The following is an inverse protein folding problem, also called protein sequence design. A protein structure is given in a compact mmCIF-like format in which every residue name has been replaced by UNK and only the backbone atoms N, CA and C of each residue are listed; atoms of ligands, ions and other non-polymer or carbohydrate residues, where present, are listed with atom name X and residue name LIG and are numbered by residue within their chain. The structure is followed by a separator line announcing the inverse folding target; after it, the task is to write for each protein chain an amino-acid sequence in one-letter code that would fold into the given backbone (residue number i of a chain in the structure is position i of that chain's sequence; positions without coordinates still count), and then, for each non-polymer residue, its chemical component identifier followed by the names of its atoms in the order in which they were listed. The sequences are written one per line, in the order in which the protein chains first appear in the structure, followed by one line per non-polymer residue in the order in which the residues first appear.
data_IF_683109626026
#
_entry.id   IF_683109626026
#
_cell.length_a   1.000
_cell.length_b   1.000
_cell.length_c   1.000
_cell.angle_alpha   90.00
_cell.angle_beta   90.00
_cell.angle_gamma   90.00
#
_symmetry.space_group_name_H-M   'P 1'
#
loop_
_entity.id
_entity.type
_entity.pdbx_description
1 polymer ?
#
# COMPACT_ATOMS: atom_id res chain seq x y z
N UNK A 1 7.85 -1.51 18.89
CA UNK A 1 7.95 -0.40 19.42
C UNK A 1 7.84 0.56 17.58
N UNK A 2 7.02 1.85 17.51
CA UNK A 2 6.93 2.08 16.46
C UNK A 2 8.15 3.40 16.41
N UNK A 3 9.11 3.66 15.55
CA UNK A 3 9.90 4.11 15.31
C UNK A 3 9.11 5.79 15.33
N UNK A 4 9.96 6.89 15.59
CA UNK A 4 9.83 7.91 15.30
C UNK A 4 9.09 8.83 14.26
N UNK A 5 9.94 8.08 13.05
CA UNK A 5 9.46 8.44 11.61
C UNK A 5 7.97 7.51 11.32
N UNK A 6 7.42 6.33 12.08
CA UNK A 6 6.35 5.20 11.72
C UNK A 6 5.27 6.28 12.50
N UNK A 7 5.86 6.40 13.66
CA UNK A 7 4.57 7.46 14.64
C UNK A 7 4.40 8.90 13.59
N UNK A 8 5.34 9.74 13.21
CA UNK A 8 5.05 10.81 12.12
C UNK A 8 4.17 10.18 11.28
N UNK A 9 4.70 9.35 10.32
CA UNK A 9 3.99 9.02 9.01
C UNK A 9 2.60 8.46 8.99
N UNK A 10 1.98 7.89 10.29
CA UNK A 10 0.86 7.09 10.89
C UNK A 10 0.28 8.57 11.26
N UNK A 11 0.69 9.85 11.61
CA UNK A 11 -0.13 10.86 12.50
C UNK A 11 -0.19 11.54 11.41
N UNK A 12 0.44 11.90 9.93
CA UNK A 12 0.59 12.91 8.85
C UNK A 12 -1.21 12.53 8.07
N UNK A 13 -1.29 11.02 7.93
CA UNK A 13 -2.35 10.37 7.46
C UNK A 13 -3.77 10.50 8.67
N UNK A 14 -3.68 11.09 10.01
CA UNK A 14 -4.97 10.90 10.57
C UNK A 14 -5.75 11.89 10.63
N UNK A 15 -7.11 11.73 9.87
CA UNK A 15 -7.61 12.62 9.61
C UNK A 15 -8.08 13.33 8.43
N UNK A 16 -7.12 12.98 7.15
CA UNK A 16 -7.28 13.22 5.81
C UNK A 16 -7.74 12.20 5.10
N UNK A 17 -8.12 12.65 3.63
CA UNK A 17 -8.50 11.52 2.82
C UNK A 17 -7.97 10.20 3.18
N UNK A 18 -6.75 10.19 3.06
CA UNK A 18 -6.05 8.99 2.74
C UNK A 18 -6.27 7.70 4.57
N UNK A 19 -7.13 8.46 5.14
CA UNK A 19 -6.85 7.77 6.55
C UNK A 19 -6.97 6.41 6.82
N UNK A 20 -6.10 5.32 7.45
CA UNK A 20 -5.96 3.91 7.47
C UNK A 20 -7.27 3.38 8.39
N UNK A 21 -7.73 2.46 8.32
CA UNK A 21 -8.82 1.70 8.63
C UNK A 21 -8.29 1.63 10.17
N UNK A 22 -9.22 1.92 11.23
CA UNK A 22 -8.57 1.52 12.68
C UNK A 22 -9.77 1.01 13.55
N UNK A 23 -9.36 0.19 14.69
CA UNK A 23 -10.20 -0.76 15.28
C UNK A 23 -9.35 -0.37 16.63
N UNK A 24 -10.14 0.34 17.81
CA UNK A 24 -10.06 0.65 18.95
C UNK A 24 -8.71 1.63 19.15
N UNK A 25 -8.70 2.38 18.08
CA UNK A 25 -7.85 3.57 18.01
C UNK A 25 -6.40 2.85 17.15
N UNK A 26 -6.15 1.58 16.94
CA UNK A 26 -5.08 1.63 16.24
C UNK A 26 -5.29 1.18 15.02
N UNK A 27 -4.60 0.74 13.48
CA UNK A 27 -4.24 0.25 12.40
C UNK A 27 -5.30 -0.95 12.38
N UNK A 28 -6.02 -1.05 11.84
CA UNK A 28 -6.73 -2.56 11.13
C UNK A 28 -6.83 -3.21 10.12
N UNK A 29 -5.97 -4.37 10.43
CA UNK A 29 -5.34 -5.32 9.20
C UNK A 29 -6.54 -6.08 8.64
N UNK A 30 -7.34 -6.78 7.72
CA UNK A 30 -8.13 -7.96 7.61
C UNK A 30 -7.24 -9.09 7.21
N UNK A 31 -5.99 -8.45 6.40
CA UNK A 31 -5.19 -9.93 6.26
C UNK A 31 -3.49 -9.65 6.60
N UNK A 32 -2.96 -10.71 5.96
CA UNK A 32 -1.34 -10.53 6.19
C UNK A 32 -0.48 -9.71 5.23
N UNK A 33 -0.88 -9.76 4.32
CA UNK A 33 -0.83 -9.07 2.83
C UNK A 33 -1.16 -7.33 3.22
N UNK A 34 -1.94 -6.73 3.78
CA UNK A 34 -2.46 -5.49 4.45
C UNK A 34 -1.19 -5.12 5.27
N UNK A 35 -0.93 -5.90 6.40
CA UNK A 35 0.32 -5.29 7.07
C UNK A 35 1.22 -5.29 6.73
N UNK A 36 1.75 -6.28 5.43
CA UNK A 36 3.02 -6.35 4.78
C UNK A 36 2.88 -5.22 3.97
N UNK A 37 2.20 -4.80 3.31
CA UNK A 37 2.15 -3.78 2.55
C UNK A 37 2.54 -2.48 3.00
N UNK A 38 1.68 -2.37 4.48
CA UNK A 38 1.82 -1.11 4.91
C UNK A 38 3.42 -1.01 5.77
N UNK A 39 3.63 -1.71 6.10
CA UNK A 39 5.40 -2.05 6.85
C UNK A 39 6.60 -1.87 5.61
N UNK A 40 5.89 -2.17 4.31
CA UNK A 40 7.08 -2.21 2.99
C UNK A 40 7.05 -0.36 2.99
N UNK A 41 5.91 0.28 2.71
CA UNK A 41 5.83 1.60 2.47
C UNK A 41 6.84 2.75 3.47
N UNK A 42 6.32 1.79 4.57
CA UNK A 42 7.20 2.55 5.63
C UNK A 42 8.68 2.21 5.62
N UNK A 43 8.85 1.16 5.44
CA UNK A 43 10.42 0.81 5.62
C UNK A 43 10.91 1.76 3.81
N UNK A 44 10.66 1.67 3.16
CA UNK A 44 11.30 2.37 1.74
C UNK A 44 11.28 3.73 2.32
N UNK A 45 10.33 4.78 2.50
CA UNK A 45 9.64 5.87 2.74
C UNK A 45 11.45 6.16 3.87
N UNK A 46 10.93 5.53 5.03
CA UNK A 46 12.64 5.80 5.63
C UNK A 46 14.07 5.32 5.20
N UNK A 47 13.67 4.64 4.68
CA UNK A 47 15.31 4.65 3.86
C UNK A 47 15.45 5.53 2.63
N UNK A 48 14.51 6.64 2.53
CA UNK A 48 14.52 7.94 1.56
C UNK A 48 14.27 6.68 0.20
N UNK A 49 13.93 5.93 -0.29
CA UNK A 49 13.49 5.93 -1.69
C UNK A 49 12.82 6.67 -2.35
N UNK A 50 11.37 6.87 -1.88
CA UNK A 50 10.96 7.89 -1.72
C UNK A 50 10.60 8.99 -0.53
N UNK A 51 10.07 10.14 -0.99
CA UNK A 51 8.85 11.13 -0.09
C UNK A 51 7.90 10.68 0.49
N UNK A 52 7.43 10.12 1.63
CA UNK A 52 6.56 10.07 2.36
C UNK A 52 5.10 10.19 1.49
N UNK A 53 5.19 11.75 1.66
CA UNK A 53 4.13 12.86 1.18
C UNK A 53 4.08 12.53 -0.20
N UNK A 54 5.09 12.14 -1.47
CA UNK A 54 4.97 11.45 -2.54
C UNK A 54 3.88 10.16 -2.40
N UNK A 55 4.45 9.58 -1.96
CA UNK A 55 3.36 8.14 -1.70
C UNK A 55 1.44 8.55 -1.11
N UNK A 56 1.28 9.35 -0.29
CA UNK A 56 0.48 9.98 0.02
C UNK A 56 -0.14 10.91 -0.76
N UNK A 57 0.24 11.40 -2.35
CA UNK A 57 -0.39 12.43 -3.24
C UNK A 57 -0.85 11.17 -3.98
N UNK A 58 -0.06 10.09 -4.00
CA UNK A 58 -0.51 8.60 -5.04
C UNK A 58 -1.89 8.01 -4.28
N UNK A 59 -1.66 7.74 -3.32
CA UNK A 59 -2.87 7.33 -2.27
C UNK A 59 -4.29 7.94 -2.29
N UNK A 60 -3.48 9.39 -2.08
CA UNK A 60 -5.30 10.03 -2.35
C UNK A 60 -5.70 9.74 -3.98
N UNK A 61 -4.77 9.90 -4.50
CA UNK A 61 -5.19 9.87 -6.37
C UNK A 61 -5.58 8.47 -6.91
N UNK A 62 -5.34 7.29 -5.95
CA UNK A 62 -5.90 5.93 -6.05
C UNK A 62 -7.01 6.17 -5.41
N UNK A 63 -7.43 6.71 -4.96
CA UNK A 63 -8.43 6.66 -3.79
C UNK A 63 -9.86 7.19 -4.93
N UNK A 64 -9.17 8.72 -4.98
CA UNK A 64 -10.19 9.13 -5.96
C UNK A 64 -10.74 8.91 -7.42
N UNK A 65 -9.36 8.35 -8.04
CA UNK A 65 -9.52 7.15 -9.12
C UNK A 65 -10.61 6.09 -9.21
N UNK A 66 -10.68 5.30 -7.81
CA UNK A 66 -11.52 4.09 -7.81
C UNK A 66 -12.98 4.45 -7.55
N UNK A 67 -13.28 5.89 -7.23
CA UNK A 67 -14.58 6.17 -6.37
C UNK A 67 -14.97 7.15 -7.65
N UNK A 68 -14.25 7.54 -9.02
CA UNK A 68 -14.76 8.00 -9.96
C UNK A 68 -15.64 6.84 -10.66
N UNK A 69 -14.54 5.52 -11.29
CA UNK A 69 -14.91 4.35 -11.67
C UNK A 69 -16.13 3.37 -11.00
N UNK A 70 -16.75 3.89 -9.96
CA UNK A 70 -17.44 3.11 -8.89
C UNK A 70 -18.65 4.04 -8.16
N UNK A 71 -19.17 4.91 -8.56
CA UNK A 71 -20.35 5.65 -8.25
C UNK A 71 -21.45 4.75 -7.45
N UNK A 72 -21.65 3.81 -7.33
CA UNK A 72 -23.05 3.47 -6.95
C UNK A 72 -22.70 2.23 -6.52
N UNK A 73 -21.72 1.10 -6.62
CA UNK A 73 -21.65 -0.13 -5.54
C UNK A 73 -19.91 0.20 -5.43
N UNK A 74 -20.02 0.14 -3.91
CA UNK A 74 -18.76 0.05 -3.00
C UNK A 74 -18.89 -0.69 -2.01
N UNK A 75 -19.11 -2.27 -2.69
CA UNK A 75 -19.33 -3.62 -1.78
C UNK A 75 -17.71 -3.96 -2.27
N UNK A 76 -16.72 -3.52 -2.76
CA UNK A 76 -15.79 -4.11 -3.40
C UNK A 76 -14.57 -3.38 -2.67
N UNK A 77 -15.09 -2.66 -1.96
CA UNK A 77 -13.81 -1.29 -1.63
C UNK A 77 -12.70 -1.75 -0.37
N UNK A 78 -11.75 -2.18 -0.80
CA UNK A 78 -10.59 -2.45 -0.24
C UNK A 78 -9.40 -1.13 -0.26
N UNK A 79 -9.68 -0.25 1.38
CA UNK A 79 -8.21 0.75 1.25
C UNK A 79 -6.85 -0.05 0.74
N UNK A 80 -6.58 -1.09 1.22
CA UNK A 80 -5.21 -1.50 1.03
C UNK A 80 -4.68 -2.07 -0.40
N UNK A 81 -5.70 -2.27 -0.99
CA UNK A 81 -6.22 -2.30 -2.80
C UNK A 81 -5.70 -1.12 -3.39
N UNK A 82 -6.13 -0.04 -3.16
CA UNK A 82 -5.85 1.07 -3.35
C UNK A 82 -4.49 1.72 -2.76
N UNK A 83 -4.08 1.52 -1.31
CA UNK A 83 -2.25 1.78 -0.85
C UNK A 83 -1.74 0.74 -1.72
N UNK A 84 -1.72 -0.15 -2.26
CA UNK A 84 -0.43 -1.19 -2.67
C UNK A 84 -0.98 -0.02 -4.44
N UNK A 85 -1.81 -0.26 -4.73
CA UNK A 85 -1.58 0.54 -6.03
C UNK A 85 -1.16 1.91 -6.17
N UNK A 86 -1.00 2.93 -5.22
CA UNK A 86 -0.37 3.48 -5.11
C UNK A 86 1.37 3.44 -4.19
N UNK A 87 1.63 2.89 -3.24
CA UNK A 87 3.13 2.01 -3.50
C UNK A 87 3.83 1.65 -4.64
N UNK A 88 3.66 1.00 -5.34
CA UNK A 88 3.61 0.08 -6.67
C UNK A 88 3.92 1.79 -7.66
N UNK A 89 3.23 2.65 -7.69
CA UNK A 89 3.43 3.82 -8.48
C UNK A 89 4.43 4.80 -8.07
N UNK A 90 4.59 4.90 -6.76
CA UNK A 90 5.40 5.27 -5.73
C UNK A 90 7.15 4.96 -5.87
N UNK A 91 7.20 3.34 -5.78
CA UNK A 91 8.11 2.22 -6.20
C UNK A 91 8.65 2.56 -7.97
N UNK A 92 7.87 2.69 -9.00
CA UNK A 92 8.34 2.87 -10.48
C UNK A 92 8.82 4.06 -10.09
N UNK A 93 8.31 5.19 -10.00
CA UNK A 93 9.14 6.49 -10.02
C UNK A 93 10.17 6.92 -9.22
N UNK A 94 10.69 5.68 -8.36
CA UNK A 94 12.27 5.77 -8.08
C UNK A 94 13.19 4.99 -8.80
N UNK A 95 12.95 4.24 -10.01
CA UNK A 95 13.36 3.23 -10.87
C UNK A 95 14.08 2.08 -10.46
N UNK A 96 14.11 1.87 -8.62
CA UNK A 96 14.08 1.05 -8.16
C UNK A 96 14.17 -0.86 -8.75
N UNK A 97 13.00 -0.52 -9.36
CA UNK A 97 11.67 -1.63 -10.09
C UNK A 97 11.12 -1.13 -11.50
N UNK A 98 11.51 -1.51 -12.23
CA UNK A 98 10.29 -1.70 -13.59
C UNK A 98 9.31 -2.17 -13.20
N UNK A 99 8.13 -1.62 -13.89
CA UNK A 99 7.09 -2.56 -14.22
C UNK A 99 7.04 -4.36 -14.28
N UNK A 100 8.27 -4.34 -15.42
CA UNK A 100 8.36 -5.91 -15.91
C UNK A 100 9.00 -6.41 -14.92
N UNK A 101 9.88 -5.81 -14.20
CA UNK A 101 10.79 -6.70 -13.02
C UNK A 101 9.56 -7.41 -11.78
N UNK A 102 9.16 -6.12 -11.78
CA UNK A 102 7.92 -6.01 -10.35
C UNK A 102 6.62 -7.33 -10.47
N UNK A 103 6.27 -7.58 -12.22
CA UNK A 103 5.69 -8.31 -12.74
C UNK A 103 6.26 -9.98 -12.11
N UNK A 104 7.41 -9.91 -13.15
CA UNK A 104 8.24 -11.20 -12.58
C UNK A 104 8.46 -11.65 -11.41
N UNK A 105 9.25 -10.64 -10.46
CA UNK A 105 8.75 -11.17 -9.03
C UNK A 105 7.49 -11.35 -8.24
N UNK A 106 6.33 -10.77 -8.52
CA UNK A 106 4.82 -11.36 -8.38
C UNK A 106 5.09 -12.90 -8.84
N UNK A 107 4.95 -13.01 -10.20
CA UNK A 107 4.91 -14.21 -10.28
C UNK A 107 5.52 -15.51 -10.36
N UNK A 108 7.10 -14.92 -9.46
CA UNK A 108 7.48 -16.23 -8.81
C UNK A 108 7.10 -16.50 -7.62
N UNK A 109 6.30 -15.55 -6.68
CA UNK A 109 5.63 -15.99 -5.73
C UNK A 109 4.27 -16.62 -5.81
N UNK A 110 4.09 -16.92 -6.99
CA UNK A 110 2.97 -17.57 -7.16
C UNK A 110 2.79 -19.15 -7.39
N UNK A 111 3.91 -18.94 -8.07
CA UNK A 111 4.69 -20.38 -8.79
C UNK A 111 4.93 -21.39 -7.37
N UNK A 112 5.07 -21.03 -6.36
CA UNK A 112 5.17 -21.42 -5.51
C UNK A 112 4.06 -22.39 -4.58
N UNK A 113 2.89 -22.18 -4.78
CA UNK A 113 2.06 -23.08 -4.67
C UNK A 113 1.09 -23.95 -5.77
N UNK A 114 2.32 -24.00 -6.86
CA UNK A 114 1.54 -25.21 -7.71
C UNK A 114 3.09 -26.51 -7.25
N UNK A 115 3.34 -26.74 -5.84
CA UNK A 115 3.82 -28.24 -5.68
C UNK A 115 2.66 -29.37 -5.50
N UNK A 116 2.78 -30.05 -6.68
CA UNK A 116 2.71 -31.13 -6.55
C UNK A 116 2.18 -32.04 -5.60
N UNK A 117 0.43 -32.18 -5.13
CA UNK A 117 -0.28 -33.27 -4.88
C UNK A 117 -0.67 -34.75 -5.65
N UNK A 118 0.44 -35.30 -5.93
CA UNK A 118 0.43 -36.80 -6.54
C UNK A 118 0.35 -37.38 -5.21
#
# INVERSE_FOLDING_TARGET
MLTQFEHFAVTEMMGSADSPPRANGTLCFGSEWERTSFGLALALAKEGYFEWDDFRDELISSIKRWEEFHPLDRSSWNYYEQFLTALERAVVKTNLLTTQEMREIFHLNNVGLYVDHR
#
